data_IF_011979637496
#
_entry.id   IF_011979637496
#
_cell.length_a   1.000
_cell.length_b   1.000
_cell.length_c   1.000
_cell.angle_alpha   90.00
_cell.angle_beta   90.00
_cell.angle_gamma   90.00
#
_symmetry.space_group_name_H-M   'P 1'
#
loop_
_entity.id
_entity.type
_entity.pdbx_description
1 polymer ?
#
# COMPACT_ATOMS: atom_id res chain seq x y z
N UNK A 1 -28.55 -1.39 -27.06
CA UNK A 1 -27.15 -0.22 -27.15
C UNK A 1 -26.31 -0.61 -27.59
N UNK A 2 -25.58 0.24 -28.48
CA UNK A 2 -24.12 -0.30 -29.18
C UNK A 2 -23.12 -0.62 -28.32
N UNK A 3 -22.27 -1.81 -28.35
CA UNK A 3 -21.00 -2.16 -28.02
C UNK A 3 -20.52 -0.76 -27.87
N UNK A 4 -20.25 0.15 -27.02
CA UNK A 4 -19.28 1.30 -26.60
C UNK A 4 -18.37 0.14 -26.87
N UNK A 5 -17.58 -0.02 -27.33
CA UNK A 5 -15.62 -0.62 -26.60
C UNK A 5 -15.13 0.31 -25.43
N UNK A 6 -15.74 -0.48 -24.35
CA UNK A 6 -14.82 0.34 -23.09
C UNK A 6 -13.24 -0.12 -22.96
N UNK A 7 -12.49 0.25 -24.00
CA UNK A 7 -11.13 -0.23 -24.21
C UNK A 7 -10.81 0.70 -23.65
N UNK A 8 -9.12 0.46 -22.85
CA UNK A 8 -8.37 1.67 -22.38
C UNK A 8 -7.88 2.03 -23.25
N UNK A 9 -7.77 3.83 -23.10
CA UNK A 9 -7.61 5.18 -23.84
C UNK A 9 -6.06 4.49 -23.97
N UNK A 10 -5.75 5.66 -24.34
CA UNK A 10 -3.88 5.95 -24.95
C UNK A 10 -3.27 6.63 -23.54
N UNK A 11 -3.55 7.11 -22.86
CA UNK A 11 -3.70 7.77 -21.70
C UNK A 11 -3.03 6.29 -20.63
N UNK A 12 -3.37 5.30 -20.89
CA UNK A 12 -2.92 4.15 -19.78
C UNK A 12 -1.22 3.70 -20.65
N UNK A 13 -1.38 3.80 -22.09
CA UNK A 13 -0.03 3.44 -22.33
C UNK A 13 1.25 4.65 -22.10
N UNK A 14 0.59 6.26 -22.37
CA UNK A 14 1.86 6.69 -21.75
C UNK A 14 2.08 6.88 -20.38
N UNK A 15 0.75 6.20 -19.20
CA UNK A 15 1.30 5.88 -17.94
C UNK A 15 2.04 4.44 -17.70
N UNK A 16 2.12 3.66 -19.06
CA UNK A 16 2.80 2.34 -18.57
C UNK A 16 4.24 2.94 -19.28
N UNK A 17 4.48 3.75 -20.15
CA UNK A 17 5.89 4.36 -20.89
C UNK A 17 6.75 5.45 -19.39
N UNK A 18 5.47 5.57 -18.42
CA UNK A 18 6.23 6.82 -17.65
C UNK A 18 6.40 5.93 -16.51
N UNK A 19 5.73 4.80 -16.08
CA UNK A 19 6.06 3.94 -15.10
C UNK A 19 7.66 2.94 -15.12
N UNK A 20 7.79 2.53 -16.99
CA UNK A 20 9.29 2.09 -17.41
C UNK A 20 10.34 3.13 -17.25
N UNK A 21 10.02 4.40 -17.67
CA UNK A 21 11.06 5.50 -17.35
C UNK A 21 11.12 5.43 -16.14
N UNK A 22 10.58 5.48 -15.16
CA UNK A 22 11.04 5.77 -13.86
C UNK A 22 11.22 4.46 -13.32
N UNK A 23 11.02 3.66 -13.90
CA UNK A 23 12.06 2.23 -13.37
C UNK A 23 13.12 2.22 -14.09
N UNK A 24 13.47 2.10 -15.05
CA UNK A 24 14.92 2.25 -15.82
C UNK A 24 15.68 3.41 -14.68
N UNK A 25 15.16 4.75 -14.61
CA UNK A 25 16.11 5.99 -14.00
C UNK A 25 15.98 5.33 -12.32
N UNK A 26 15.04 4.52 -11.58
CA UNK A 26 15.34 4.15 -10.53
C UNK A 26 16.02 3.04 -10.36
N UNK A 27 15.89 2.13 -11.05
CA UNK A 27 17.06 1.20 -11.45
C UNK A 27 19.02 1.60 -11.55
N UNK A 28 18.89 2.62 -13.05
CA UNK A 28 20.20 2.91 -12.59
C UNK A 28 20.33 4.00 -11.17
N UNK A 29 19.67 4.47 -10.68
CA UNK A 29 19.93 5.49 -9.61
C UNK A 29 20.46 4.85 -8.63
N UNK A 30 19.84 3.43 -8.36
CA UNK A 30 19.60 2.32 -7.61
C UNK A 30 21.37 1.85 -7.51
N UNK A 31 21.71 1.12 -8.74
CA UNK A 31 23.14 0.78 -9.09
C UNK A 31 24.32 1.82 -8.49
N UNK A 32 23.51 2.72 -9.11
CA UNK A 32 24.78 3.95 -8.71
C UNK A 32 24.54 3.98 -6.99
N UNK A 33 23.80 4.38 -6.06
CA UNK A 33 23.66 4.32 -5.14
C UNK A 33 24.54 2.89 -4.26
N UNK A 34 24.51 1.77 -4.70
CA UNK A 34 25.28 0.74 -4.38
C UNK A 34 26.30 1.08 -4.19
N UNK A 35 27.11 1.30 -5.15
CA UNK A 35 28.26 1.63 -5.54
C UNK A 35 29.07 2.14 -4.92
N UNK A 36 28.50 3.22 -3.74
CA UNK A 36 29.04 4.18 -3.18
C UNK A 36 28.34 4.05 -1.69
N UNK A 37 27.54 2.67 -1.39
CA UNK A 37 27.03 2.61 0.29
C UNK A 37 27.14 1.16 0.42
N UNK A 38 27.10 0.90 1.62
CA UNK A 38 27.46 -0.61 1.92
C UNK A 38 26.20 -1.49 1.75
N UNK A 39 26.34 -2.79 1.31
CA UNK A 39 25.40 -3.34 1.30
C UNK A 39 23.58 -3.84 1.79
N UNK A 40 24.37 -3.21 3.17
CA UNK A 40 23.38 -3.36 3.95
C UNK A 40 22.28 -2.11 3.90
N UNK A 41 22.86 -1.46 3.36
CA UNK A 41 22.18 0.13 3.18
C UNK A 41 21.03 0.32 2.14
N UNK A 42 21.57 -0.55 1.01
CA UNK A 42 20.63 -0.99 -0.01
C UNK A 42 19.29 -1.93 0.20
N UNK A 43 19.41 -3.19 0.92
CA UNK A 43 18.36 -3.92 1.72
C UNK A 43 17.32 -3.13 2.86
N UNK A 44 18.33 -2.54 3.59
CA UNK A 44 17.23 -1.40 4.31
C UNK A 44 16.45 -0.07 3.36
N UNK A 45 16.87 0.49 2.78
CA UNK A 45 16.08 1.18 1.46
C UNK A 45 15.28 0.34 0.98
N UNK A 46 15.61 -0.89 0.45
CA UNK A 46 14.53 -1.59 -0.08
C UNK A 46 13.32 -2.09 0.37
N UNK A 47 13.79 -2.50 1.54
CA UNK A 47 12.58 -2.81 2.62
C UNK A 47 11.77 -1.73 2.84
N UNK A 48 11.93 -0.34 2.83
CA UNK A 48 10.96 0.98 2.82
C UNK A 48 10.52 0.62 1.70
N UNK A 49 11.13 0.96 0.54
CA UNK A 49 10.29 0.97 -0.65
C UNK A 49 9.05 -0.01 -1.23
N UNK A 50 10.07 -1.67 -0.78
CA UNK A 50 9.00 -3.03 -1.07
C UNK A 50 8.01 -2.79 -0.06
N UNK A 51 7.95 -1.94 0.84
CA UNK A 51 6.76 -2.87 1.98
C UNK A 51 5.51 -1.34 1.52
N UNK A 52 6.12 -0.11 1.33
CA UNK A 52 5.28 1.24 0.54
C UNK A 52 4.59 0.44 -0.18
N UNK A 53 5.20 -0.16 -1.66
CA UNK A 53 4.90 -0.30 -2.97
C UNK A 53 3.48 -1.61 -2.78
N UNK A 54 4.47 -2.62 -1.90
CA UNK A 54 3.33 -3.80 -1.71
C UNK A 54 2.44 -3.70 -1.11
N UNK A 55 2.29 -2.40 0.04
CA UNK A 55 1.48 -1.92 0.69
C UNK A 55 -0.05 -1.36 -0.34
N UNK A 56 0.36 -0.97 -1.67
CA UNK A 56 -0.65 -0.35 -2.31
C UNK A 56 -1.31 -1.74 -2.76
N UNK A 57 -0.73 -2.56 -3.25
CA UNK A 57 -1.48 -4.04 -4.20
C UNK A 57 -2.55 -4.54 -2.96
N UNK A 58 -1.48 -4.68 -1.70
CA UNK A 58 -2.43 -5.40 -0.47
C UNK A 58 -3.87 -4.47 -0.22
N UNK A 59 -3.31 -3.27 0.14
CA UNK A 59 -4.62 -2.37 0.33
C UNK A 59 -5.94 -2.32 -1.02
N UNK A 60 -5.28 -2.60 -2.63
CA UNK A 60 -6.07 -2.23 -3.88
C UNK A 60 -6.71 -3.88 -3.08
N UNK A 61 -6.70 -4.85 -2.72
CA UNK A 61 -6.71 -5.99 -2.80
C UNK A 61 -8.10 -6.21 -1.43
N UNK A 62 -7.62 -5.61 0.05
CA UNK A 62 -8.55 -5.39 0.86
C UNK A 62 -9.78 -4.65 0.38
N UNK A 63 -9.73 -3.53 0.01
CA UNK A 63 -10.85 -2.64 -0.84
C UNK A 63 -11.53 -3.33 -1.92
N UNK A 64 -11.06 -4.25 -2.83
CA UNK A 64 -12.27 -4.97 -3.35
C UNK A 64 -12.70 -6.19 -2.92
N UNK A 65 -12.14 -6.17 -1.46
CA UNK A 65 -13.33 -7.06 -0.83
C UNK A 65 -14.28 -6.54 0.21
N UNK A 66 -13.64 -5.72 0.62
CA UNK A 66 -14.96 -4.29 1.41
C UNK A 66 -15.80 -4.33 0.38
N UNK A 67 -15.27 -3.80 -0.91
CA UNK A 67 -16.49 -3.35 -2.12
C UNK A 67 -17.54 -4.57 -2.37
N UNK A 68 -17.03 -5.96 -2.35
CA UNK A 68 -17.80 -6.89 -2.89
C UNK A 68 -19.13 -7.24 -1.65
N UNK A 69 -18.24 -6.86 -0.21
CA UNK A 69 -19.01 -7.01 0.64
C UNK A 69 -20.37 -5.63 0.89
N UNK A 70 -20.05 -4.62 0.66
CA UNK A 70 -20.57 -3.32 1.30
C UNK A 70 -21.27 -3.35 -0.27
N UNK A 71 -20.90 -3.56 -1.68
CA UNK A 71 -21.41 -2.70 -2.91
C UNK A 71 -21.27 -1.30 -2.72
N UNK A 72 -21.69 -0.95 -3.67
CA UNK A 72 -22.13 0.91 -3.68
C UNK A 72 -21.52 1.34 -5.03
N UNK A 73 -21.62 2.40 -5.43
CA UNK A 73 -21.03 2.90 -6.67
C UNK A 73 -19.75 3.45 -6.78
N UNK A 74 -19.12 3.65 -5.21
CA UNK A 74 -17.88 4.53 -4.89
C UNK A 74 -16.86 3.11 -5.36
N UNK A 75 -17.33 1.78 -5.20
CA UNK A 75 -16.08 0.89 -5.74
C UNK A 75 -16.38 0.41 -7.43
N UNK A 76 -17.40 0.71 -7.82
CA UNK A 76 -17.37 0.40 -9.22
C UNK A 76 -16.86 1.35 -9.71
N UNK A 77 -16.12 2.39 -9.87
CA UNK A 77 -15.29 3.41 -10.32
C UNK A 77 -14.05 3.44 -10.44
N UNK A 78 -13.75 2.50 -9.34
CA UNK A 78 -12.04 2.10 -8.64
C UNK A 78 -11.66 0.72 -9.13
N UNK A 79 -13.04 -0.05 -9.63
CA UNK A 79 -12.21 -1.45 -9.26
C UNK A 79 -11.51 -2.03 -10.28
N UNK A 80 -11.63 -1.25 -11.75
CA UNK A 80 -10.58 -1.42 -12.34
C UNK A 80 -8.78 -1.28 -11.75
N UNK A 81 -8.84 -0.15 -11.65
CA UNK A 81 -7.62 0.27 -10.95
C UNK A 81 -7.02 -0.32 -9.83
N UNK A 82 -8.12 -1.19 -8.92
CA UNK A 82 -7.57 -2.33 -7.38
C UNK A 82 -7.24 -3.29 -8.40
N UNK A 83 -8.32 -3.90 -9.35
CA UNK A 83 -8.27 -5.64 -9.81
C UNK A 83 -6.70 -5.36 -10.43
N UNK A 84 -6.34 -4.12 -11.73
CA UNK A 84 -5.23 -3.75 -12.19
C UNK A 84 -4.17 -4.09 -10.99
N UNK A 85 -3.89 -3.36 -10.18
CA UNK A 85 -2.93 -3.24 -8.92
C UNK A 85 -2.58 -4.76 -8.39
N UNK A 86 -3.79 -5.49 -8.06
CA UNK A 86 -3.55 -7.13 -7.27
C UNK A 86 -3.15 -7.63 -8.50
N UNK A 87 -3.70 -8.12 -9.57
CA UNK A 87 -2.63 -8.86 -10.66
C UNK A 87 -1.15 -8.35 -10.95
N UNK A 88 -0.55 -7.55 -9.98
CA UNK A 88 0.77 -7.04 -9.84
C UNK A 88 1.54 -8.29 -8.74
N UNK A 89 0.29 -9.39 -8.15
CA UNK A 89 0.82 -9.40 -7.16
C UNK A 89 2.09 -10.37 -7.63
N UNK A 90 1.75 -11.43 -8.03
CA UNK A 90 3.19 -12.49 -8.44
C UNK A 90 4.42 -12.29 -8.77
N UNK A 91 4.40 -10.76 -9.64
CA UNK A 91 5.88 -10.60 -9.49
C UNK A 91 6.10 -9.48 -8.58
N UNK A 92 5.56 -8.77 -7.91
CA UNK A 92 5.41 -8.58 -6.50
C UNK A 92 5.86 -9.65 -5.72
N UNK A 93 5.85 -10.75 -5.53
CA UNK A 93 6.37 -11.55 -4.61
C UNK A 93 7.82 -12.09 -5.21
N UNK A 94 7.74 -11.56 -6.38
CA UNK A 94 9.28 -12.03 -7.11
C UNK A 94 10.44 -11.11 -6.76
N UNK A 95 9.49 -9.97 -6.78
CA UNK A 95 10.15 -8.37 -6.17
C UNK A 95 10.87 -8.50 -4.58
N UNK A 96 10.08 -9.60 -3.69
CA UNK A 96 10.87 -9.82 -2.48
C UNK A 96 11.90 -10.56 -2.26
N UNK A 97 12.18 -11.25 -3.52
CA UNK A 97 13.59 -12.00 -2.70
C UNK A 97 14.45 -10.65 -2.88
N UNK A 98 15.06 -9.76 -2.93
CA UNK A 98 16.06 -8.95 -2.83
C UNK A 98 15.93 -9.01 -1.04
N UNK A 99 14.94 -8.73 -0.39
CA UNK A 99 14.95 -8.57 1.15
C UNK A 99 15.13 -10.35 1.71
N UNK A 100 14.56 -10.89 0.93
CA UNK A 100 15.03 -12.91 1.22
C UNK A 100 16.91 -13.04 1.39
N UNK A 101 17.30 -12.29 0.31
CA UNK A 101 18.25 -12.84 -0.06
C UNK A 101 19.46 -11.99 1.17
N UNK A 102 18.82 -10.33 1.66
CA UNK A 102 19.20 -9.53 2.36
C UNK A 102 18.55 -9.75 4.27
N UNK A 103 18.36 -10.55 4.41
CA UNK A 103 17.85 -11.01 5.87
C UNK A 103 18.89 -10.81 6.86
N UNK A 104 20.49 -11.03 6.34
CA UNK A 104 21.48 -11.13 7.61
C UNK A 104 21.91 -9.39 7.46
N UNK A 105 21.68 -8.52 6.59
CA UNK A 105 21.73 -7.65 6.30
C UNK A 105 20.73 -6.82 6.94
N UNK A 106 20.02 -7.22 7.12
CA UNK A 106 18.10 -6.26 7.78
C UNK A 106 18.20 -6.49 9.05
N UNK A 107 18.24 -8.64 9.24
CA UNK A 107 17.78 -8.33 10.66
C UNK A 107 18.86 -8.70 11.85
N UNK A 108 18.48 -7.93 13.11
CA UNK A 108 19.69 -8.56 13.72
C UNK A 108 19.90 -10.05 14.65
N UNK A 109 18.30 -10.41 14.75
CA UNK A 109 18.00 -11.78 15.04
C UNK A 109 18.30 -12.54 14.03
N UNK A 110 18.99 -12.78 12.82
CA UNK A 110 19.32 -13.50 11.95
C UNK A 110 20.57 -14.05 12.44
N UNK A 111 21.50 -13.16 13.11
CA UNK A 111 23.25 -13.73 13.55
C UNK A 111 22.79 -14.53 14.62
N UNK A 112 23.58 -16.16 14.50
CA UNK A 112 23.61 -17.02 15.67
C UNK A 112 24.48 -16.09 17.03
N UNK A 113 25.36 -15.75 16.40
CA UNK A 113 26.34 -15.12 17.66
C UNK A 113 25.64 -13.65 17.96
N UNK A 114 24.24 -12.56 17.51
CA UNK A 114 23.86 -11.77 18.32
C UNK A 114 22.48 -12.60 19.09
N UNK A 115 22.29 -13.86 18.79
CA UNK A 115 21.29 -14.66 19.75
C UNK A 115 21.69 -14.77 20.98
N UNK A 116 22.80 -15.63 20.96
CA UNK A 116 23.75 -16.48 22.20
C UNK A 116 24.22 -15.09 22.90
N UNK A 117 23.19 -14.99 23.95
CA UNK A 117 23.85 -13.91 25.00
C UNK A 117 22.45 -13.11 24.97
N UNK A 118 21.70 -13.25 24.61
CA UNK A 118 20.59 -12.05 24.37
C UNK A 118 19.57 -13.23 25.26
N UNK A 119 18.88 -12.67 26.27
CA UNK A 119 17.76 -13.41 26.83
C UNK A 119 16.64 -13.64 26.18
N UNK A 120 16.36 -12.37 25.74
CA UNK A 120 14.84 -12.21 24.54
C UNK A 120 15.20 -12.41 23.74
N UNK A 121 16.17 -12.37 22.95
CA UNK A 121 16.35 -12.88 21.33
C UNK A 121 16.29 -14.46 21.27
N UNK A 122 16.96 -15.24 22.76
CA UNK A 122 16.65 -16.53 22.88
C UNK A 122 15.30 -16.88 23.13
N UNK A 123 14.42 -16.35 23.67
CA UNK A 123 13.29 -16.88 24.31
C UNK A 123 12.43 -16.76 22.55
N UNK A 124 12.10 -15.20 21.86
CA UNK A 124 12.08 -15.54 20.61
C UNK A 124 12.60 -16.38 19.53
N UNK A 125 13.67 -16.64 19.75
CA UNK A 125 14.04 -17.28 18.56
C UNK A 125 13.40 -19.15 18.01
N UNK A 126 12.21 -20.08 18.38
CA UNK A 126 11.42 -20.20 17.92
C UNK A 126 10.43 -19.57 17.04
N UNK A 127 10.40 -18.57 17.18
CA UNK A 127 9.82 -17.72 16.09
C UNK A 127 10.40 -16.81 15.03
N UNK A 128 11.40 -16.41 15.92
CA UNK A 128 12.70 -15.31 14.80
C UNK A 128 13.86 -16.16 14.45
N UNK A 129 14.00 -16.68 13.58
CA UNK A 129 14.16 -17.52 12.83
C UNK A 129 14.72 -17.50 11.31
N UNK A 130 15.75 -17.77 10.66
CA UNK A 130 15.87 -17.23 9.34
C UNK A 130 14.74 -18.52 8.53
N UNK A 131 14.90 -19.89 9.32
CA UNK A 131 14.00 -20.97 8.02
C UNK A 131 12.26 -20.89 8.17
N UNK A 132 12.07 -20.22 9.46
CA UNK A 132 10.69 -20.54 9.82
C UNK A 132 10.37 -19.08 9.49
N UNK A 133 11.35 -17.92 9.14
CA UNK A 133 11.11 -17.04 8.25
C UNK A 133 10.21 -17.07 7.16
N UNK A 134 11.42 -17.99 6.20
CA UNK A 134 11.07 -18.20 4.76
C UNK A 134 10.04 -18.77 4.70
N UNK A 135 9.47 -19.61 5.20
CA UNK A 135 8.46 -20.79 5.33
C UNK A 135 6.88 -20.31 5.52
N UNK A 136 6.75 -19.00 6.93
CA UNK A 136 5.84 -18.01 6.93
C UNK A 136 5.43 -16.77 5.44
N UNK A 137 7.07 -16.25 4.79
CA UNK A 137 6.87 -15.56 3.66
C UNK A 137 6.11 -16.09 2.84
N UNK A 138 6.50 -17.64 2.55
CA UNK A 138 6.05 -18.60 1.35
C UNK A 138 4.40 -18.24 1.44
N UNK A 139 3.79 -18.93 3.11
CA UNK A 139 2.19 -19.26 3.10
C UNK A 139 2.23 -17.56 2.66
N UNK A 140 2.38 -16.05 3.34
CA UNK A 140 1.53 -15.30 2.99
C UNK A 140 1.72 -14.86 1.34
N UNK A 141 2.68 -15.07 0.47
CA UNK A 141 2.12 -14.97 -0.84
C UNK A 141 1.43 -16.09 -1.20
N UNK A 142 1.49 -17.40 -0.96
CA UNK A 142 0.68 -18.33 -1.15
C UNK A 142 -1.11 -18.11 -1.13
N UNK A 143 -1.33 -17.50 0.24
CA UNK A 143 -2.87 -17.09 0.60
C UNK A 143 -2.78 -15.29 -0.22
N UNK A 144 -2.42 -14.42 -0.21
CA UNK A 144 -2.47 -13.42 -1.16
C UNK A 144 -2.92 -13.21 -2.40
N UNK A 145 -2.22 -14.55 -3.17
CA UNK A 145 -1.89 -14.53 -4.74
C UNK A 145 -2.90 -15.37 -4.49
N UNK A 146 -3.15 -16.14 -4.33
CA UNK A 146 -4.72 -16.99 -4.13
C UNK A 146 -6.30 -16.23 -4.14
N UNK A 147 -6.12 -15.42 -3.11
CA UNK A 147 -7.24 -14.78 -3.17
C UNK A 147 -7.26 -13.67 -4.20
N UNK A 148 -6.15 -12.81 -4.50
CA UNK A 148 -5.99 -11.72 -5.67
C UNK A 148 -6.54 -12.43 -7.07
N UNK A 149 -5.66 -13.89 -7.31
CA UNK A 149 -6.40 -14.58 -8.61
C UNK A 149 -7.76 -14.53 -8.35
N UNK A 150 -8.05 -15.36 -7.62
CA UNK A 150 -9.39 -15.83 -7.63
C UNK A 150 -10.29 -14.57 -7.79
N UNK A 151 -10.15 -13.50 -6.94
CA UNK A 151 -11.34 -12.35 -7.61
C UNK A 151 -11.09 -11.71 -8.69
N UNK A 152 -9.78 -11.65 -9.10
CA UNK A 152 -9.10 -10.98 -10.80
C UNK A 152 -9.83 -12.07 -11.82
N UNK A 153 -10.01 -13.60 -11.57
CA UNK A 153 -10.27 -14.46 -12.56
C UNK A 153 -11.72 -14.21 -12.89
N UNK A 154 -12.39 -14.40 -11.57
CA UNK A 154 -14.15 -14.30 -11.59
C UNK A 154 -14.73 -12.94 -12.15
N UNK A 155 -13.73 -11.74 -11.70
CA UNK A 155 -13.96 -10.78 -12.30
C UNK A 155 -14.17 -10.61 -14.02
N UNK A 156 -13.38 -11.06 -14.34
CA UNK A 156 -13.01 -11.24 -16.04
C UNK A 156 -13.77 -12.53 -16.46
N UNK A 157 -14.55 -13.21 -15.62
CA UNK A 157 -15.79 -13.97 -15.83
C UNK A 157 -16.91 -13.47 -15.77
N UNK A 158 -16.98 -12.96 -15.10
CA UNK A 158 -18.36 -12.17 -14.90
C UNK A 158 -18.24 -11.03 -15.74
N UNK A 159 -17.31 -10.57 -16.84
CA UNK A 159 -17.22 -9.45 -17.73
C UNK A 159 -18.03 -10.14 -19.28
N UNK A 160 -17.40 -11.92 -19.07
CA UNK A 160 -17.78 -12.42 -20.19
C UNK A 160 -18.89 -12.92 -20.12
N UNK A 161 -19.71 -13.69 -18.98
CA UNK A 161 -20.52 -14.77 -19.13
C UNK A 161 -21.69 -13.91 -18.21
N UNK A 162 -21.55 -13.08 -17.97
CA UNK A 162 -22.80 -12.58 -16.78
C UNK A 162 -23.54 -13.30 -15.61
N UNK A 163 -22.89 -14.19 -15.56
CA UNK A 163 -23.39 -15.38 -14.43
C UNK A 163 -23.54 -15.21 -13.16
N UNK A 164 -25.37 -14.93 -12.72
CA UNK A 164 -25.82 -14.57 -11.52
C UNK A 164 -25.16 -15.34 -9.96
N UNK A 165 -24.31 -16.41 -10.02
CA UNK A 165 -23.65 -16.92 -9.19
C UNK A 165 -22.08 -16.34 -8.46
N UNK A 166 -22.23 -15.35 -9.26
CA UNK A 166 -20.38 -15.14 -9.15
C UNK A 166 -20.84 -13.85 -7.95
N UNK A 167 -21.57 -12.69 -7.69
CA UNK A 167 -22.00 -12.14 -6.85
C UNK A 167 -21.67 -13.22 -5.21
N UNK A 168 -22.34 -14.00 -5.56
CA UNK A 168 -22.35 -14.97 -4.67
C UNK A 168 -20.63 -15.06 -3.56
N UNK A 169 -20.11 -15.80 -5.15
CA UNK A 169 -19.06 -16.56 -4.50
C UNK A 169 -18.01 -15.02 -4.28
N UNK A 170 -17.94 -14.16 -4.91
CA UNK A 170 -16.80 -12.84 -4.62
C UNK A 170 -17.46 -12.61 -2.40
N UNK A 171 -18.76 -12.25 -2.54
CA UNK A 171 -18.61 -11.99 -1.12
C UNK A 171 -18.50 -13.09 -0.02
N UNK A 172 -18.60 -14.73 -0.61
CA UNK A 172 -17.94 -15.56 0.64
C UNK A 172 -16.55 -15.25 0.75
N UNK A 173 -15.78 -15.00 -0.64
CA UNK A 173 -14.64 -15.20 -0.32
C UNK A 173 -13.93 -14.23 0.14
N UNK A 174 -14.35 -12.79 0.02
CA UNK A 174 -14.52 -11.55 0.60
C UNK A 174 -14.36 -11.40 2.09
N UNK A 175 -15.40 -11.71 2.35
CA UNK A 175 -15.77 -12.07 3.99
C UNK A 175 -14.76 -13.20 4.73
N UNK A 176 -14.41 -14.42 3.77
CA UNK A 176 -13.36 -15.04 4.52
C UNK A 176 -11.92 -14.17 4.55
N UNK A 177 -11.61 -13.94 3.15
CA UNK A 177 -10.48 -13.21 2.66
C UNK A 177 -10.04 -12.14 3.55
N UNK A 178 -10.92 -11.28 3.82
CA UNK A 178 -10.73 -9.96 4.72
C UNK A 178 -10.27 -10.60 5.97
N UNK A 179 -10.80 -11.21 6.52
CA UNK A 179 -10.07 -12.07 7.96
C UNK A 179 -9.29 -12.45 8.15
N UNK A 180 -8.84 -13.39 6.65
CA UNK A 180 -7.32 -14.08 6.73
C UNK A 180 -6.14 -12.85 6.16
N UNK A 181 -6.99 -12.05 5.54
CA UNK A 181 -5.60 -10.59 4.88
C UNK A 181 -5.38 -10.38 6.38
N UNK A 182 -6.57 -9.58 7.26
CA UNK A 182 -6.14 -8.74 8.20
C UNK A 182 -4.99 -9.62 9.04
N UNK A 183 -5.06 -10.93 9.36
CA UNK A 183 -3.88 -11.71 9.98
C UNK A 183 -2.80 -11.86 9.69
N UNK A 184 -2.64 -12.45 8.28
CA UNK A 184 -1.65 -12.52 7.56
C UNK A 184 -0.71 -11.16 7.58
N UNK A 185 -1.49 -9.96 7.18
CA UNK A 185 -0.58 -8.80 6.44
C UNK A 185 -0.50 -8.28 8.39
N UNK A 186 -0.85 -8.41 9.16
CA UNK A 186 -0.66 -8.04 10.59
C UNK A 186 0.83 -9.03 10.95
N UNK A 187 0.84 -10.41 10.76
CA UNK A 187 2.13 -10.98 10.91
C UNK A 187 3.43 -10.58 10.16
N UNK A 188 2.77 -10.59 8.82
CA UNK A 188 3.77 -9.79 7.25
C UNK A 188 4.70 -8.83 8.15
N UNK A 189 3.86 -7.43 9.05
CA UNK A 189 3.82 -6.04 9.32
C UNK A 189 5.45 -7.18 10.67
N UNK A 190 4.52 -7.82 11.41
CA UNK A 190 5.76 -7.97 12.36
C UNK A 190 7.08 -8.34 12.02
N UNK A 191 7.23 -9.26 10.57
CA UNK A 191 8.52 -9.79 9.98
C UNK A 191 8.43 -9.20 9.40
N UNK A 192 8.46 -8.38 8.85
CA UNK A 192 9.15 -6.92 7.98
C UNK A 192 9.39 -5.85 8.50
N UNK A 193 8.91 -5.69 9.00
CA UNK A 193 9.04 -4.11 9.94
C UNK A 193 8.88 -3.54 11.59
N UNK A 194 8.40 -4.57 12.33
CA UNK A 194 8.91 -4.63 13.63
C UNK A 194 9.96 -5.47 14.17
N UNK A 195 9.88 -6.40 13.61
CA UNK A 195 11.39 -7.39 13.86
C UNK A 195 12.86 -6.83 13.26
N UNK A 196 12.91 -5.68 12.97
CA UNK A 196 14.22 -5.06 12.64
C UNK A 196 14.74 -4.60 14.28
N UNK A 197 13.87 -4.00 14.94
CA UNK A 197 13.88 -3.33 16.46
C UNK A 197 13.49 -5.03 17.21
N UNK A 198 14.11 -6.27 17.35
CA UNK A 198 13.37 -7.38 18.19
C UNK A 198 13.22 -7.22 19.67
N UNK A 199 13.80 -5.79 20.68
CA UNK A 199 13.20 -5.94 21.48
C UNK A 199 12.00 -4.86 21.76
N UNK A 200 11.29 -4.17 20.44
CA UNK A 200 10.46 -3.54 20.97
C UNK A 200 9.31 -4.51 19.97
N UNK A 201 7.87 -4.15 20.64
CA UNK A 201 6.49 -4.37 20.54
C UNK A 201 6.03 -3.86 20.55
N UNK A 202 4.69 -3.79 19.00
CA UNK A 202 3.35 -3.26 19.53
C UNK A 202 2.31 -4.29 18.73
N UNK A 203 0.98 -4.42 19.86
CA UNK A 203 0.05 -4.91 19.59
C UNK A 203 -0.64 -3.84 18.20
N UNK A 204 -0.61 -2.58 18.06
CA UNK A 204 -1.06 -2.00 17.54
C UNK A 204 -0.47 -1.84 15.52
N UNK A 205 0.81 -2.70 15.73
CA UNK A 205 1.63 -2.40 14.59
C UNK A 205 0.89 -2.81 13.17
N UNK A 206 0.19 -4.14 13.23
CA UNK A 206 -0.68 -4.28 12.05
C UNK A 206 -1.82 -4.01 11.69
N UNK A 207 -2.39 -3.49 12.68
CA UNK A 207 -3.59 -2.37 12.20
C UNK A 207 -2.98 -1.42 11.50
N UNK A 208 -2.44 -0.73 11.95
CA UNK A 208 -1.55 0.70 11.53
C UNK A 208 -1.11 0.72 10.22
N UNK A 209 -0.63 -0.28 9.96
CA UNK A 209 -0.23 -0.69 8.69
C UNK A 209 -1.24 -1.31 7.54
N UNK A 210 -2.28 -1.73 8.17
CA UNK A 210 -3.40 -2.23 7.57
C UNK A 210 -4.52 -0.69 6.98
N UNK A 211 -4.67 -0.34 7.72
CA UNK A 211 -5.09 1.56 7.43
C UNK A 211 -4.26 2.18 6.83
N UNK A 212 -2.91 1.92 6.52
CA UNK A 212 -2.14 2.60 5.81
C UNK A 212 -2.31 2.14 4.66
N UNK A 213 -2.31 0.75 4.34
CA UNK A 213 -2.08 0.03 3.07
C UNK A 213 -3.39 0.92 2.68
N UNK A 214 -4.84 0.73 3.16
CA UNK A 214 -6.29 1.38 2.84
C UNK A 214 -6.11 2.40 2.56
N UNK A 215 -5.26 3.42 3.13
CA UNK A 215 -5.21 4.95 2.78
C UNK A 215 -4.44 4.84 1.33
N UNK A 216 -3.11 4.67 1.25
CA UNK A 216 -2.28 4.07 -0.14
C UNK A 216 -3.26 3.70 -1.28
N UNK A 217 -3.65 2.96 -0.56
CA UNK A 217 -4.77 2.30 -2.22
C UNK A 217 -6.13 3.53 -2.42
N UNK A 218 -6.33 4.19 -1.76
CA UNK A 218 -7.15 5.05 -2.41
C UNK A 218 -6.51 6.10 -3.02
N UNK A 219 -5.55 6.40 -2.62
CA UNK A 219 -4.95 7.77 -3.07
C UNK A 219 -4.64 7.45 -4.25
N UNK A 220 -4.08 6.30 -4.23
CA UNK A 220 -3.42 5.63 -5.86
C UNK A 220 -4.62 5.48 -6.60
N UNK A 221 -5.33 4.71 -5.82
CA UNK A 221 -6.71 5.01 -7.33
C UNK A 221 -7.79 6.18 -7.64
N UNK A 222 -7.36 6.91 -6.67
CA UNK A 222 -8.28 8.05 -7.27
C UNK A 222 -6.99 8.76 -7.89
N UNK A 223 -6.18 8.92 -7.57
CA UNK A 223 -4.85 9.67 -9.08
C UNK A 223 -5.35 8.95 -10.31
N UNK A 224 -5.37 7.74 -10.21
CA UNK A 224 -5.16 7.04 -11.53
C UNK A 224 -6.70 7.33 -12.26
N UNK A 225 -7.62 7.27 -11.52
CA UNK A 225 -9.08 7.57 -11.77
C UNK A 225 -8.96 8.79 -12.46
N UNK A 226 -9.06 10.17 -11.58
CA UNK A 226 -8.83 11.28 -12.18
C UNK A 226 -7.83 11.44 -13.58
N UNK A 227 -6.55 10.67 -13.38
CA UNK A 227 -5.83 10.95 -14.64
C UNK A 227 -6.76 10.79 -15.75
N UNK A 228 -7.45 9.17 -16.09
CA UNK A 228 -8.39 8.70 -16.91
C UNK A 228 -9.59 9.46 -17.14
N UNK A 229 -9.97 10.59 -16.05
CA UNK A 229 -11.24 10.76 -16.29
C UNK A 229 -11.87 12.02 -17.45
N UNK A 230 -10.46 11.92 -17.88
CA UNK A 230 -10.54 13.13 -19.23
C UNK A 230 -10.93 12.02 -20.63
N UNK A 231 -10.85 10.84 -20.63
CA UNK A 231 -11.00 10.32 -21.64
C UNK A 231 -12.03 9.33 -21.81
N UNK A 232 -12.71 8.30 -22.77
CA UNK A 232 -13.65 7.79 -22.98
C UNK A 232 -13.17 6.71 -22.31
N UNK A 233 -14.20 6.21 -21.17
CA UNK A 233 -15.91 6.40 -21.28
C UNK A 233 -15.55 7.00 -20.01
N UNK A 234 -14.62 7.01 -18.93
CA UNK A 234 -14.68 7.94 -17.58
C UNK A 234 -15.33 9.39 -17.26
N UNK A 235 -15.21 10.05 -19.12
CA UNK A 235 -15.41 11.13 -18.87
C UNK A 235 -16.82 11.72 -18.77
N UNK A 236 -17.93 10.70 -19.44
CA UNK A 236 -19.33 10.51 -18.79
C UNK A 236 -19.54 10.13 -18.04
N UNK A 237 -18.54 9.39 -17.25
CA UNK A 237 -18.85 8.69 -15.83
C UNK A 237 -18.68 9.25 -14.71
N UNK A 238 -17.58 9.78 -14.48
CA UNK A 238 -17.31 10.56 -13.23
C UNK A 238 -17.10 11.46 -13.19
N UNK A 239 -18.18 11.69 -12.51
CA UNK A 239 -19.12 13.23 -11.87
C UNK A 239 -18.34 13.61 -10.37
N UNK A 240 -18.87 14.83 -10.10
CA UNK A 240 -18.08 15.52 -8.61
C UNK A 240 -18.72 14.47 -7.72
N UNK A 241 -19.58 13.99 -7.70
CA UNK A 241 -20.36 13.10 -6.60
C UNK A 241 -19.72 12.11 -6.59
N UNK A 242 -19.11 11.50 -7.52
CA UNK A 242 -18.22 9.89 -7.08
C UNK A 242 -16.61 10.46 -6.38
N UNK A 243 -16.47 11.60 -6.92
CA UNK A 243 -15.40 11.76 -6.07
C UNK A 243 -15.40 12.70 -4.96
N UNK A 244 -16.29 13.54 -4.72
CA UNK A 244 -16.95 13.59 -3.25
C UNK A 244 -16.81 12.36 -2.21
N UNK A 245 -17.56 11.31 -2.51
CA UNK A 245 -17.54 10.03 -1.83
C UNK A 245 -15.89 9.62 -1.90
N UNK A 246 -15.07 9.43 -3.01
CA UNK A 246 -13.87 8.78 -2.85
C UNK A 246 -13.08 9.80 -2.16
N UNK A 247 -13.19 10.74 -2.10
CA UNK A 247 -12.87 12.14 -0.88
C UNK A 247 -13.10 11.78 0.51
N UNK A 248 -14.28 11.39 0.91
CA UNK A 248 -14.99 10.91 2.23
C UNK A 248 -14.05 9.65 2.54
N UNK A 249 -13.85 8.41 1.72
CA UNK A 249 -13.16 7.05 1.91
C UNK A 249 -11.84 7.79 2.37
N UNK A 250 -11.17 8.69 1.26
CA UNK A 250 -9.53 8.99 1.65
C UNK A 250 -9.95 9.75 3.16
N UNK A 251 -10.72 11.04 3.18
CA UNK A 251 -10.77 11.12 4.23
C UNK A 251 -10.90 10.10 5.97
N UNK A 252 -11.37 9.45 5.51
CA UNK A 252 -12.25 8.22 6.44
C UNK A 252 -11.04 7.63 6.86
N UNK A 253 -10.19 6.94 6.10
CA UNK A 253 -8.86 6.24 6.17
C UNK A 253 -7.17 7.01 6.72
N UNK A 254 -7.31 8.46 6.19
CA UNK A 254 -6.60 9.24 7.32
C UNK A 254 -7.11 9.46 8.46
N UNK A 255 -8.09 9.60 8.66
CA UNK A 255 -8.77 9.68 10.13
C UNK A 255 -8.14 8.39 11.10
N UNK A 256 -8.50 7.52 10.64
CA UNK A 256 -8.09 5.87 10.80
C UNK A 256 -7.09 5.80 11.36
N UNK A 257 -5.79 6.08 9.94
CA UNK A 257 -4.13 5.77 10.41
C UNK A 257 -3.75 7.05 11.57
N UNK A 258 -4.33 8.07 11.49
CA UNK A 258 -3.98 8.96 12.75
C UNK A 258 -4.58 8.70 13.77
N UNK A 259 -5.50 8.08 13.77
CA UNK A 259 -6.09 7.79 15.02
C UNK A 259 -4.87 6.18 15.72
N UNK A 260 -4.80 5.62 14.81
CA UNK A 260 -4.11 4.51 15.41
C UNK A 260 -2.62 4.99 15.62
N UNK A 261 -2.23 5.61 14.91
CA UNK A 261 -0.54 6.43 15.26
C UNK A 261 -0.90 6.71 16.51
N UNK A 262 -1.92 7.61 16.28
CA UNK A 262 -1.96 8.49 18.11
C UNK A 262 -2.33 8.16 19.07
N UNK A 263 -2.74 6.90 18.95
CA UNK A 263 -3.36 5.84 19.90
C UNK A 263 -2.10 5.14 20.62
N UNK A 264 -1.27 4.26 19.68
CA UNK A 264 0.01 4.21 20.04
C UNK A 264 0.75 5.05 20.50
N UNK A 265 1.14 6.53 19.90
CA UNK A 265 2.11 7.16 20.74
C UNK A 265 1.51 7.40 22.17
N UNK A 266 0.32 7.70 22.55
CA UNK A 266 -0.42 8.13 23.56
C UNK A 266 -0.23 6.76 24.44
N UNK A 267 -0.24 5.76 24.08
CA UNK A 267 -0.23 4.28 25.10
C UNK A 267 1.25 3.89 25.72
N UNK A 268 2.21 4.55 24.65
CA UNK A 268 3.54 4.20 25.29
C UNK A 268 3.91 5.38 26.12
N UNK A 269 3.76 6.54 25.40
CA UNK A 269 4.25 7.80 26.26
C UNK A 269 3.56 7.83 27.41
N UNK A 270 2.06 7.34 27.97
CA UNK A 270 1.77 7.39 29.22
C UNK A 270 1.75 6.28 29.94
N UNK A 271 2.31 5.00 29.49
CA UNK A 271 3.16 4.19 30.27
C UNK A 271 4.44 4.06 30.68
N UNK A 272 5.06 5.26 29.79
CA UNK A 272 6.52 5.20 30.41
C UNK A 272 7.76 4.37 30.34
N UNK A 273 6.94 2.64 29.47
CA UNK A 273 8.20 1.76 29.83
C UNK A 273 9.25 1.93 29.37
N UNK A 274 10.42 1.24 29.86
CA UNK A 274 11.28 1.51 29.47
C UNK A 274 11.93 0.35 28.15
N UNK A 275 11.08 -0.54 28.12
CA UNK A 275 11.44 -1.30 26.89
C UNK A 275 10.57 -0.62 25.70
N UNK A 276 9.25 0.52 25.95
CA UNK A 276 8.82 0.90 24.51
C UNK A 276 9.03 1.85 23.79
N UNK A 277 9.56 2.89 25.35
CA UNK A 277 9.43 4.07 24.80
C UNK A 277 10.83 4.77 24.18
N UNK A 278 12.14 3.94 23.71
CA UNK A 278 13.14 4.54 23.36
C UNK A 278 12.62 4.18 21.69
N UNK A 279 11.36 4.07 21.03
CA UNK A 279 11.05 4.00 19.97
C UNK A 279 10.43 5.67 19.49
N UNK A 280 9.91 5.86 20.39
CA UNK A 280 9.96 7.37 20.33
C UNK A 280 10.70 8.28 21.16
N UNK A 281 12.04 8.09 21.29
CA UNK A 281 12.85 8.80 21.75
C UNK A 281 13.90 9.00 20.40
N UNK A 282 14.47 7.97 20.14
CA UNK A 282 14.89 8.25 18.87
C UNK A 282 14.29 9.18 17.63
N UNK A 283 12.99 8.93 17.58
CA UNK A 283 12.50 9.60 16.38
C UNK A 283 11.84 10.96 16.82
N UNK A 284 12.68 11.52 18.04
CA UNK A 284 12.59 12.96 18.90
C UNK A 284 13.67 13.38 18.61
N UNK A 285 14.68 12.89 18.76
CA UNK A 285 16.03 13.13 18.69
C UNK A 285 16.70 12.85 17.02
N UNK A 286 18.24 13.46 17.08
CA UNK A 286 19.18 12.57 15.98
C UNK A 286 18.59 13.22 14.55
N UNK A 287 17.68 14.44 14.30
CA UNK A 287 17.60 14.47 13.05
C UNK A 287 16.05 14.31 12.75
N UNK A 288 15.69 12.94 13.27
CA UNK A 288 14.20 12.44 13.05
C UNK A 288 13.41 13.06 13.39
N UNK A 289 13.25 14.24 14.74
CA UNK A 289 12.31 15.14 14.87
C UNK A 289 12.03 16.10 13.44
N UNK A 290 12.55 16.06 12.84
CA UNK A 290 11.67 17.05 11.44
C UNK A 290 10.90 16.44 10.68
N UNK A 291 10.81 14.83 10.78
CA UNK A 291 10.32 13.56 10.17
C UNK A 291 8.94 13.52 10.74
N UNK A 292 9.23 13.76 12.38
CA UNK A 292 8.09 13.64 13.00
C UNK A 292 7.09 14.87 13.16
N UNK A 293 7.49 16.09 12.90
CA UNK A 293 6.81 17.03 12.61
C UNK A 293 6.44 16.68 11.27
N UNK A 294 7.49 16.73 10.29
CA UNK A 294 6.08 16.53 9.08
C UNK A 294 5.05 15.31 9.02
N UNK A 295 5.16 14.22 10.12
CA UNK A 295 4.23 13.27 10.04
C UNK A 295 2.80 14.18 10.54
N UNK A 296 3.06 15.10 11.45
CA UNK A 296 1.64 15.98 12.14
C UNK A 296 1.55 16.52 11.12
N UNK A 297 1.94 17.24 10.57
CA UNK A 297 1.48 18.50 9.90
C UNK A 297 1.54 18.43 8.26
N UNK A 298 2.22 17.30 7.53
CA UNK A 298 2.44 17.53 6.04
C UNK A 298 1.45 16.03 6.09
N UNK A 299 1.26 14.76 6.74
CA UNK A 299 0.80 13.86 6.16
C UNK A 299 -0.50 13.86 7.15
N UNK A 300 -0.45 14.44 8.16
CA UNK A 300 -1.97 14.57 8.54
C UNK A 300 -2.46 15.82 8.62
N UNK A 301 -2.24 17.05 9.47
CA UNK A 301 -3.03 18.22 9.42
C UNK A 301 -3.35 18.91 8.06
N UNK A 302 -2.43 18.68 7.28
CA UNK A 302 -2.99 19.91 5.68
C UNK A 302 -3.73 18.96 5.24
N UNK A 303 -3.88 17.58 5.03
CA UNK A 303 -4.71 16.44 4.47
C UNK A 303 -5.94 16.61 4.90
N UNK A 304 -5.92 16.94 6.49
CA UNK A 304 -7.04 16.76 7.10
C UNK A 304 -7.78 18.33 6.81
N UNK A 305 -7.23 18.88 7.42
CA UNK A 305 -8.05 20.51 6.68
C UNK A 305 -8.50 20.59 5.58
N UNK A 306 -7.49 20.06 4.42
CA UNK A 306 -8.06 20.19 2.56
C UNK A 306 -9.57 19.57 2.72
N UNK A 307 -9.17 18.36 3.04
CA UNK A 307 -10.33 17.39 3.21
C UNK A 307 -11.45 17.73 3.76
N UNK A 308 -11.44 17.93 5.20
CA UNK A 308 -12.87 18.80 5.58
C UNK A 308 -13.68 19.70 4.57
N UNK A 309 -12.75 20.64 3.32
CA UNK A 309 -14.05 21.08 2.34
C UNK A 309 -14.80 20.33 1.62
N UNK A 310 -15.85 20.46 1.04
CA UNK A 310 -16.47 19.86 -0.11
C UNK A 310 -16.09 20.44 -1.28
N UNK A 311 -15.96 21.18 -1.44
CA UNK A 311 -15.36 22.06 -2.78
C UNK A 311 -13.95 21.31 -3.02
N UNK A 312 -12.93 20.98 -2.32
CA UNK A 312 -12.01 20.00 -2.24
C UNK A 312 -12.08 18.93 -3.41
N UNK A 313 -13.12 18.14 -2.23
CA UNK A 313 -13.48 16.74 -2.61
C UNK A 313 -14.15 16.51 -3.86
N UNK A 314 -14.79 17.35 -4.52
CA UNK A 314 -15.80 17.90 -5.54
C UNK A 314 -14.81 18.38 -7.05
N UNK A 315 -13.67 18.96 -6.61
CA UNK A 315 -12.95 19.05 -7.59
C UNK A 315 -11.56 18.59 -7.88
N UNK A 316 -11.90 17.53 -9.35
CA UNK A 316 -11.03 16.66 -9.71
C UNK A 316 -9.34 16.86 -9.22
N UNK A 317 -9.14 18.12 -9.63
CA UNK A 317 -7.86 18.72 -9.78
C UNK A 317 -6.39 18.94 -8.59
N UNK A 318 -7.72 19.45 -7.21
CA UNK A 318 -7.75 19.58 -6.46
C UNK A 318 -7.68 18.03 -5.78
N UNK A 319 -8.52 17.09 -5.72
CA UNK A 319 -8.53 15.88 -5.03
C UNK A 319 -7.67 15.01 -5.69
N UNK A 320 -6.85 15.10 -6.83
CA UNK A 320 -5.85 14.48 -7.30
C UNK A 320 -4.20 15.10 -6.46
N UNK A 321 -4.45 16.12 -6.52
CA UNK A 321 -3.35 16.83 -5.93
C UNK A 321 -3.05 16.23 -4.53
N UNK A 322 -4.34 16.38 -3.43
CA UNK A 322 -4.51 15.70 -2.16
C UNK A 322 -3.89 14.26 -2.26
N UNK A 323 -4.73 13.36 -2.98
CA UNK A 323 -3.97 12.28 -3.15
C UNK A 323 -2.75 11.67 -3.36
N UNK A 324 -2.24 12.65 -4.51
CA UNK A 324 -0.73 12.40 -4.41
C UNK A 324 0.07 13.49 -3.97
N UNK A 325 -0.17 13.84 -3.13
CA UNK A 325 0.61 14.63 -1.81
C UNK A 325 0.48 13.50 -0.71
N UNK A 326 -0.91 12.56 -0.62
CA UNK A 326 -0.92 11.83 0.70
C UNK A 326 0.27 10.61 0.33
N UNK A 327 -0.08 9.90 -0.70
CA UNK A 327 1.27 8.69 -1.58
C UNK A 327 2.08 9.42 -1.27
N UNK A 328 2.98 10.41 -1.41
CA UNK A 328 4.10 10.80 -1.38
C UNK A 328 4.53 10.91 0.26
N UNK A 329 3.51 11.38 1.18
CA UNK A 329 3.65 11.61 2.75
C UNK A 329 3.87 10.05 2.80
N UNK A 330 3.18 9.03 2.38
CA UNK A 330 2.86 7.55 2.74
C UNK A 330 4.54 6.95 2.88
N UNK A 331 5.27 7.52 1.63
CA UNK A 331 6.69 7.24 1.51
C UNK A 331 7.64 7.59 2.95
N UNK A 332 7.07 9.06 3.02
CA UNK A 332 7.98 9.33 4.28
C UNK A 332 7.45 8.78 5.67
N UNK A 333 6.12 7.82 6.02
CA UNK A 333 5.72 7.24 7.20
C UNK A 333 6.32 5.88 7.56
N UNK A 334 6.60 5.35 5.81
CA UNK A 334 7.05 4.18 5.89
C UNK A 334 9.01 3.87 6.49
N UNK A 335 9.11 5.26 6.11
CA UNK A 335 10.73 5.72 6.02
C UNK A 335 10.77 5.90 7.52
N UNK A 336 9.97 6.63 8.21
CA UNK A 336 9.89 7.16 9.60
C UNK A 336 9.61 5.94 10.72
N UNK A 337 8.76 5.11 10.43
CA UNK A 337 8.74 3.62 11.08
C UNK A 337 9.83 2.72 10.88
N UNK A 338 10.78 3.03 9.89
CA UNK A 338 11.76 1.74 9.87
C UNK A 338 13.25 2.07 9.66
N UNK A 339 13.38 3.95 9.27
CA UNK A 339 14.84 3.59 9.13
C UNK A 339 15.66 4.45 10.49
N UNK A 340 14.57 4.38 11.23
CA UNK A 340 15.32 5.36 12.38
C UNK A 340 15.97 3.64 13.74
N UNK A 341 15.69 2.74 12.89
CA UNK A 341 15.57 1.26 13.77
C UNK A 341 17.01 0.51 13.29
N UNK A 342 17.65 1.28 12.19
CA UNK A 342 18.82 0.96 11.42
C UNK A 342 20.11 2.05 11.99
N UNK A 343 19.60 3.34 12.07
CA UNK A 343 20.40 4.78 12.22
C UNK A 343 20.08 5.43 13.20
N UNK A 344 20.03 4.88 14.73
CA UNK A 344 19.21 5.51 15.62
C UNK A 344 19.61 6.99 16.07
N UNK A 345 21.32 7.14 15.58
CA UNK A 345 21.85 8.30 15.88
C UNK A 345 21.71 9.49 15.40
N UNK A 346 21.71 9.44 13.72
CA UNK A 346 21.24 10.30 13.10
C UNK A 346 20.60 10.50 11.81
N UNK A 347 19.78 11.51 11.37
CA UNK A 347 19.03 11.22 10.42
C UNK A 347 20.03 10.94 8.90
N UNK A 348 19.53 9.56 8.54
CA UNK A 348 20.75 9.41 7.29
C UNK A 348 19.90 9.20 6.31
N UNK A 349 19.90 10.14 5.36
CA UNK A 349 19.40 10.65 4.00
C UNK A 349 19.79 10.07 2.55
N UNK A 350 19.55 8.71 1.90
CA UNK A 350 20.31 8.93 1.34
C UNK A 350 19.78 8.79 -0.46
N UNK A 351 20.82 8.61 -1.66
CA UNK A 351 20.34 8.29 -2.79
C UNK A 351 19.71 6.91 -2.73
N UNK A 352 20.32 6.16 -2.27
CA UNK A 352 19.03 5.13 -2.27
C UNK A 352 17.57 5.09 -1.77
N UNK A 353 16.95 5.93 -0.56
CA UNK A 353 16.03 6.08 -0.13
C UNK A 353 14.85 6.80 -1.10
N UNK A 354 15.55 7.52 -2.22
CA UNK A 354 14.81 8.33 -3.11
C UNK A 354 14.79 7.02 -4.25
N UNK A 355 16.05 6.42 -4.71
CA UNK A 355 16.13 5.38 -5.74
C UNK A 355 15.13 4.28 -5.67
N UNK A 356 15.28 3.63 -4.80
CA UNK A 356 14.44 2.47 -4.55
C UNK A 356 13.08 2.46 -4.45
N UNK A 357 11.89 3.53 -3.82
CA UNK A 357 10.95 3.77 -3.98
C UNK A 357 10.52 4.06 -5.94
N UNK A 358 11.29 5.11 -6.45
CA UNK A 358 11.40 5.03 -7.59
C UNK A 358 11.36 4.04 -8.90
N UNK A 359 12.52 3.10 -8.49
CA UNK A 359 12.68 1.88 -9.52
C UNK A 359 11.32 0.52 -9.36
N UNK A 360 11.11 0.46 -7.61
CA UNK A 360 10.13 -0.58 -7.23
C UNK A 360 8.26 0.11 -7.45
N UNK A 361 8.46 1.30 -7.51
CA UNK A 361 6.81 2.13 -7.96
C UNK A 361 6.95 2.01 -9.22
N UNK A 362 8.04 2.62 -10.13
CA UNK A 362 8.07 2.63 -11.63
C UNK A 362 7.83 1.26 -12.29
N UNK A 363 8.43 0.07 -11.61
CA UNK A 363 7.97 -1.39 -12.17
C UNK A 363 6.46 -1.70 -12.01
N UNK A 364 5.86 -1.44 -10.28
CA UNK A 364 4.78 -1.32 -10.47
C UNK A 364 3.71 -0.33 -11.27
N UNK A 365 4.01 0.15 -11.66
CA UNK A 365 3.14 1.35 -12.69
C UNK A 365 3.00 1.03 -13.91
N UNK A 366 4.43 0.48 -14.38
CA UNK A 366 4.06 -0.22 -15.27
C UNK A 366 3.68 -1.66 -16.11
N UNK A 367 3.55 -2.20 -14.81
CA UNK A 367 3.07 -3.67 -14.62
C UNK A 367 1.33 -3.32 -14.68
N UNK A 368 1.12 -2.13 -13.71
CA UNK A 368 -0.17 -1.98 -13.03
C UNK A 368 -0.87 -1.24 -14.46
N UNK A 369 -0.22 -0.67 -15.52
CA UNK A 369 -0.70 -0.33 -16.33
C UNK A 369 -0.71 -0.96 -17.94
N UNK A 370 -0.31 -2.04 -17.89
CA UNK A 370 0.15 -3.25 -18.96
C UNK A 370 -1.26 -4.22 -18.40
N UNK A 371 -1.55 -4.44 -17.03
CA UNK A 371 -2.31 -5.21 -16.48
C UNK A 371 -4.17 -4.54 -16.89
N UNK A 372 -3.93 -3.17 -16.73
CA UNK A 372 -5.65 -2.37 -16.93
C UNK A 372 -5.74 -2.00 -18.79
N UNK A 373 -4.66 -2.20 -19.10
CA UNK A 373 -5.16 -2.47 -20.85
C UNK A 373 -5.50 -3.52 -21.39
N UNK A 374 -5.67 -4.79 -20.33
CA UNK A 374 -6.38 -5.98 -20.64
C UNK A 374 -7.78 -6.04 -20.44
N UNK A 375 -7.97 -5.28 -19.90
CA UNK A 375 -9.59 -5.19 -19.20
C UNK A 375 -10.51 -3.74 -19.70
N UNK A 376 -11.60 -3.88 -20.03
CA UNK A 376 -12.48 -2.78 -19.95
C UNK A 376 -12.21 -2.20 -18.25
N UNK A 377 -12.03 -0.84 -18.82
CA UNK A 377 -12.27 -0.07 -17.45
C UNK A 377 -13.29 -0.19 -16.45
N UNK A 378 -14.59 -0.56 -16.86
CA UNK A 378 -15.53 -0.66 -16.06
C UNK A 378 -15.93 -1.88 -16.33
N UNK A 379 -16.34 -2.68 -15.09
CA UNK A 379 -17.26 -3.98 -14.35
C UNK A 379 -18.50 -4.34 -15.58
N UNK A 380 -18.27 -4.67 -17.17
CA UNK A 380 -19.32 -4.74 -17.98
C UNK A 380 -20.63 -5.04 -17.39
N UNK A 381 -20.42 -6.50 -17.02
CA UNK A 381 -21.67 -7.14 -16.68
C UNK A 381 -22.13 -7.52 -15.03
N UNK A 382 -21.73 -5.97 -14.67
CA UNK A 382 -22.12 -6.39 -13.18
C UNK A 382 -23.11 -5.81 -13.25
N UNK A 383 -24.27 -6.03 -12.20
CA UNK A 383 -25.21 -6.02 -11.42
C UNK A 383 -25.88 -4.83 -11.29
N UNK A 384 -24.79 -4.37 -10.61
CA UNK A 384 -24.89 -2.89 -9.73
C UNK A 384 -24.35 -1.15 -10.88
N UNK A 385 -24.02 -2.39 -11.87
CA UNK A 385 -23.56 -0.81 -12.76
C UNK A 385 -24.69 -0.17 -13.13
N UNK A 386 -26.05 -0.51 -13.73
CA UNK A 386 -27.03 0.18 -14.01
C UNK A 386 -26.90 1.28 -13.35
N UNK A 387 -27.21 0.75 -11.90
CA UNK A 387 -27.61 1.51 -10.79
C UNK A 387 -26.14 2.49 -10.64
N UNK A 388 -25.32 2.60 -10.89
CA UNK A 388 -24.20 3.33 -10.49
C UNK A 388 -24.15 4.60 -11.37
N UNK A 389 -24.79 3.98 -12.47
CA UNK A 389 -25.14 5.16 -13.66
C UNK A 389 -26.53 5.80 -13.61
N UNK A 390 -26.83 5.23 -12.84
CA UNK A 390 -28.63 5.81 -12.41
C UNK A 390 -28.48 6.89 -11.24
N UNK A 391 -26.90 7.10 -11.06
CA UNK A 391 -27.13 8.26 -9.47
C UNK A 391 -26.87 9.60 -9.82
N UNK A 392 -26.94 9.42 -11.39
CA UNK A 392 -26.49 10.81 -11.80
C UNK A 392 -27.65 11.49 -12.07
N UNK A 393 -28.96 11.16 -11.56
CA UNK A 393 -30.33 12.08 -12.00
C UNK A 393 -30.81 12.44 -10.89
N UNK A 394 -30.25 12.52 -9.20
CA UNK A 394 -30.87 13.79 -8.53
C UNK A 394 -29.46 14.40 -7.80
#
# INVERSE_FOLDING_TARGET
MATETYQSPEAVGSMQRLGMGAALLGVVLTIVGFVFADQARFFQAYLVAYTFVFGIVLGSMALLMVQHLSGGAWGLVIRRPLEAAVRTMPIMAVLYLPIAIGVHDIYHWSHPDAVAGDPMLEWKAPYLNTTFFYIRQLIYFAIWITIGQLLTRWSAEQDRAGSPALPRKFSILSGAGLVIYALSVTFAMVDWTMSVNPHWFSTMWGPLYIAGQGLSAFAFSITVLIALSHTAPLNRLVTPHHLHDLGKFLFAFLMMHAYLSFSQFLIIWSANLSEEIPHYLIRWDSGYQYVSIFMIVGHFAVPYALLLSRNMKRNAFRLRLIATWILFARIVDYYWHVAPEFHPEHLDLGILDAATPIALGGVFLALFAANLRKFSLLPVNDPDLAKALAHHVH
#
